data_IF_200996542693
#
_entry.id   IF_200996542693
#
_cell.length_a   1.000
_cell.length_b   1.000
_cell.length_c   1.000
_cell.angle_alpha   90.00
_cell.angle_beta   90.00
_cell.angle_gamma   90.00
#
_symmetry.space_group_name_H-M   'P 1'
#
loop_
_entity.id
_entity.type
_entity.pdbx_description
1 polymer ?
#
# COMPACT_ATOMS: atom_id res chain seq x y z
N UNK A 1 -22.32 7.59 -9.26
CA UNK A 1 -22.75 7.93 -7.75
C UNK A 1 -22.06 6.65 -7.25
N UNK A 2 -20.83 6.76 -6.82
CA UNK A 2 -20.08 5.58 -6.09
C UNK A 2 -20.78 5.19 -4.55
N UNK A 3 -20.61 4.33 -4.37
CA UNK A 3 -21.63 3.42 -3.54
C UNK A 3 -20.61 2.46 -2.41
N UNK A 4 -20.60 2.58 -1.48
CA UNK A 4 -19.63 2.00 -0.25
C UNK A 4 -20.22 0.42 -0.34
N UNK A 5 -19.28 -0.43 -0.04
CA UNK A 5 -19.49 -1.78 0.14
C UNK A 5 -20.02 -1.86 1.74
N UNK A 6 -21.09 -2.70 1.80
CA UNK A 6 -21.61 -2.82 3.82
C UNK A 6 -19.91 -2.93 4.47
N UNK A 7 -18.96 -3.04 4.59
CA UNK A 7 -17.88 -3.23 5.51
C UNK A 7 -17.52 -1.83 5.67
N UNK A 8 -17.31 -1.14 4.80
CA UNK A 8 -16.83 0.10 4.28
C UNK A 8 -17.96 1.07 4.96
N UNK A 9 -19.38 0.74 5.04
CA UNK A 9 -20.22 1.37 5.33
C UNK A 9 -19.91 1.36 7.03
N UNK A 10 -19.78 0.43 7.12
CA UNK A 10 -19.54 0.02 9.11
C UNK A 10 -18.22 0.70 9.50
N UNK A 11 -17.01 0.95 8.78
CA UNK A 11 -15.99 1.41 8.88
C UNK A 11 -16.04 2.72 9.04
N UNK A 12 -16.92 3.37 8.35
CA UNK A 12 -17.06 4.80 8.12
C UNK A 12 -18.58 5.31 9.14
N UNK A 13 -19.36 4.41 9.55
CA UNK A 13 -20.10 4.53 11.09
C UNK A 13 -19.50 4.18 12.54
N UNK A 14 -17.84 3.91 12.38
CA UNK A 14 -17.60 3.32 13.13
C UNK A 14 -16.68 4.78 13.69
N UNK A 15 -15.91 4.94 12.30
CA UNK A 15 -15.15 6.60 12.68
C UNK A 15 -16.18 7.93 13.05
N UNK A 16 -17.36 7.68 12.18
CA UNK A 16 -18.19 9.02 12.25
C UNK A 16 -18.87 9.24 14.09
N UNK A 17 -18.80 7.77 14.50
CA UNK A 17 -19.11 7.98 16.02
C UNK A 17 -18.27 8.02 17.11
N UNK A 18 -17.00 7.78 16.54
CA UNK A 18 -15.57 8.10 17.67
C UNK A 18 -15.08 9.31 17.70
N UNK A 19 -14.01 9.41 18.26
CA UNK A 19 -13.98 11.15 18.33
C UNK A 19 -11.92 10.66 17.89
N UNK A 20 -11.86 9.35 18.24
CA UNK A 20 -10.41 8.93 18.03
C UNK A 20 -10.37 7.41 18.23
N UNK A 21 -9.56 6.70 17.38
CA UNK A 21 -9.37 4.82 17.08
C UNK A 21 -8.84 5.05 16.24
N UNK A 22 -8.60 3.22 16.13
CA UNK A 22 -7.50 2.48 15.43
C UNK A 22 -9.15 1.88 14.35
N UNK A 23 -8.33 2.14 12.97
CA UNK A 23 -9.40 1.70 12.19
C UNK A 23 -8.72 0.32 11.31
N UNK A 24 -9.32 -0.67 11.48
CA UNK A 24 -8.22 -2.25 10.87
C UNK A 24 -8.80 -2.26 9.78
N UNK A 25 -8.57 -2.19 8.21
CA UNK A 25 -8.77 -2.90 7.08
C UNK A 25 -8.01 -3.46 6.22
N UNK A 26 -7.89 -4.60 5.79
CA UNK A 26 -6.67 -4.99 4.96
C UNK A 26 -6.62 -4.41 3.78
N UNK A 27 -5.61 -4.90 2.96
CA UNK A 27 -4.68 -4.00 1.88
C UNK A 27 -5.50 -4.27 0.56
N UNK A 28 -6.58 -3.43 0.26
CA UNK A 28 -7.09 -3.88 -1.33
C UNK A 28 -8.74 -3.15 -0.41
N UNK A 29 -8.99 -3.43 0.89
CA UNK A 29 -10.36 -3.04 1.53
C UNK A 29 -10.57 -1.27 1.54
N UNK A 30 -10.20 -0.34 1.08
CA UNK A 30 -10.45 1.19 0.12
C UNK A 30 -10.05 1.63 2.25
N UNK A 31 -9.51 1.92 2.46
CA UNK A 31 -8.90 2.36 3.60
C UNK A 31 -8.96 4.07 3.20
N UNK A 32 -8.19 4.13 1.43
CA UNK A 32 -8.71 5.72 1.20
C UNK A 32 -10.27 6.37 0.88
N UNK A 33 -10.94 5.26 0.63
CA UNK A 33 -12.33 5.49 0.56
C UNK A 33 -12.71 5.78 1.50
N UNK A 34 -13.05 5.20 2.75
CA UNK A 34 -13.84 5.63 4.04
C UNK A 34 -12.89 6.89 4.65
N UNK A 35 -11.17 7.30 4.42
CA UNK A 35 -11.24 8.84 4.81
C UNK A 35 -11.34 9.63 3.50
N UNK A 36 -11.72 9.39 2.31
CA UNK A 36 -12.71 10.39 1.49
C UNK A 36 -13.81 10.39 1.79
N UNK A 37 -14.79 9.46 2.14
CA UNK A 37 -16.15 9.82 2.50
C UNK A 37 -16.42 10.34 3.83
N UNK A 38 -15.67 10.40 4.54
CA UNK A 38 -15.86 10.75 6.11
C UNK A 38 -15.54 11.75 5.85
N UNK A 39 -14.38 12.37 5.46
CA UNK A 39 -14.19 14.04 4.94
C UNK A 39 -15.03 14.46 4.00
N UNK A 40 -15.81 14.02 3.09
CA UNK A 40 -16.65 14.42 2.04
C UNK A 40 -18.18 14.73 3.22
N UNK A 41 -18.62 13.79 3.71
CA UNK A 41 -19.42 14.09 4.91
C UNK A 41 -19.46 14.90 5.86
N UNK A 42 -18.13 14.88 6.29
CA UNK A 42 -17.73 15.83 7.33
C UNK A 42 -18.13 17.60 7.01
N UNK A 43 -17.89 17.51 5.86
CA UNK A 43 -17.56 19.04 4.91
C UNK A 43 -18.95 19.24 4.42
N UNK A 44 -19.97 18.72 3.98
CA UNK A 44 -21.56 18.39 3.82
C UNK A 44 -22.33 18.83 4.99
N UNK A 45 -21.71 18.82 6.45
CA UNK A 45 -22.53 18.84 7.78
C UNK A 45 -21.88 19.94 8.74
N UNK A 46 -20.91 20.50 7.77
CA UNK A 46 -20.14 21.79 8.55
C UNK A 46 -20.56 22.88 8.15
N UNK A 47 -20.71 23.80 9.62
CA UNK A 47 -21.49 25.11 9.25
C UNK A 47 -20.03 26.25 9.55
N UNK A 48 -18.73 25.88 9.35
CA UNK A 48 -17.57 26.49 9.37
C UNK A 48 -16.44 25.64 8.64
N UNK A 49 -15.31 26.52 8.34
CA UNK A 49 -14.61 25.75 7.73
C UNK A 49 -13.59 24.42 8.32
N UNK A 50 -13.41 23.54 7.92
CA UNK A 50 -12.39 22.46 8.87
C UNK A 50 -10.96 22.59 7.86
N UNK A 51 -10.53 21.95 8.50
CA UNK A 51 -8.80 21.27 8.67
C UNK A 51 -8.60 20.49 8.81
N UNK A 52 -8.28 19.36 7.58
CA UNK A 52 -7.70 18.36 7.84
C UNK A 52 -6.34 17.78 7.54
N UNK A 53 -5.67 16.85 8.17
CA UNK A 53 -4.24 16.34 8.08
C UNK A 53 -4.25 15.18 8.09
N UNK A 54 -3.49 14.94 6.93
CA UNK A 54 -3.21 13.17 6.06
C UNK A 54 -2.04 13.01 6.10
N UNK A 55 -1.85 11.94 7.27
CA UNK A 55 -0.26 11.00 7.29
C UNK A 55 -0.23 10.43 6.43
N UNK A 56 0.98 10.46 5.51
CA UNK A 56 1.68 9.15 4.96
C UNK A 56 3.30 8.95 5.29
N UNK A 57 2.84 7.41 5.33
CA UNK A 57 4.54 6.95 5.51
C UNK A 57 5.58 7.58 4.56
N UNK A 58 5.44 7.78 2.98
CA UNK A 58 6.34 8.51 2.21
C UNK A 58 5.67 9.86 1.24
N UNK A 59 6.81 10.00 0.99
CA UNK A 59 6.30 11.75 0.36
C UNK A 59 5.23 11.47 -1.17
N UNK A 60 6.08 10.04 -1.90
CA UNK A 60 5.35 9.53 -2.76
C UNK A 60 3.45 9.45 -2.83
N UNK A 61 3.20 8.73 -1.74
CA UNK A 61 1.80 8.50 -1.19
C UNK A 61 0.86 9.48 -0.54
N UNK A 62 2.17 10.83 -0.35
CA UNK A 62 1.08 11.60 0.16
C UNK A 62 0.97 12.36 -1.15
N UNK A 63 1.64 12.29 -2.09
CA UNK A 63 1.47 13.03 -3.25
C UNK A 63 -0.12 12.55 -3.57
N UNK A 64 0.02 10.89 -3.88
CA UNK A 64 -1.36 10.46 -4.10
C UNK A 64 -2.32 10.19 -3.56
N UNK A 65 -2.27 10.26 -2.21
CA UNK A 65 -3.48 10.54 -1.63
C UNK A 65 -3.79 11.76 -1.92
N UNK A 66 -3.32 12.96 -1.50
CA UNK A 66 -3.72 14.43 -2.44
C UNK A 66 -4.32 14.32 -3.26
N UNK A 67 -4.18 13.86 -4.51
CA UNK A 67 -4.80 13.64 -5.97
C UNK A 67 -6.06 12.63 -5.81
N UNK A 68 -5.85 11.83 -5.17
CA UNK A 68 -7.08 10.85 -4.80
C UNK A 68 -8.05 11.81 -4.04
N UNK A 69 -7.81 12.62 -2.83
CA UNK A 69 -8.89 13.25 -2.27
C UNK A 69 -9.31 14.22 -3.03
N UNK A 70 -8.68 15.11 -3.98
CA UNK A 70 -9.02 16.00 -5.20
C UNK A 70 -10.21 15.67 -5.89
N UNK A 71 -9.57 14.82 -6.64
CA UNK A 71 -10.51 14.14 -7.49
C UNK A 71 -11.66 13.37 -6.95
N UNK A 72 -11.58 13.05 -5.69
CA UNK A 72 -13.08 12.45 -5.14
C UNK A 72 -13.74 13.44 -4.76
N UNK A 73 -13.57 14.36 -3.95
CA UNK A 73 -14.48 15.20 -3.48
C UNK A 73 -14.75 16.27 -4.24
N UNK A 74 -13.66 16.96 -5.54
CA UNK A 74 -14.11 17.46 -6.55
C UNK A 74 -14.74 18.85 -6.50
N UNK A 75 -14.06 19.58 -5.05
CA UNK A 75 -15.04 21.12 -4.99
C UNK A 75 -14.00 22.10 -4.60
N UNK A 76 -14.39 23.19 -5.48
CA UNK A 76 -13.37 24.27 -5.54
C UNK A 76 -13.13 25.12 -3.99
N UNK A 77 -14.14 24.78 -2.84
CA UNK A 77 -14.14 25.53 -1.69
C UNK A 77 -13.25 24.60 -0.65
N UNK A 78 -11.99 24.06 -1.43
CA UNK A 78 -11.14 23.33 -0.95
C UNK A 78 -9.65 23.86 -1.05
N UNK A 79 -8.60 23.99 -0.06
CA UNK A 79 -7.05 24.29 -0.58
C UNK A 79 -6.14 23.14 -0.06
N UNK A 80 -5.28 22.69 -1.11
CA UNK A 80 -4.52 21.71 -0.82
C UNK A 80 -3.23 22.26 -0.46
N UNK A 81 -2.36 21.77 0.40
CA UNK A 81 -1.20 21.69 0.51
C UNK A 81 -0.10 20.70 1.05
N UNK A 82 1.38 20.69 0.53
CA UNK A 82 1.95 19.37 1.47
C UNK A 82 2.89 20.45 2.26
N UNK A 83 2.97 19.56 3.56
CA UNK A 83 4.18 19.70 4.47
C UNK A 83 5.16 18.72 4.37
N UNK A 84 5.55 18.79 3.17
CA UNK A 84 7.30 17.71 3.22
C UNK A 84 8.34 18.39 2.09
N UNK A 85 9.16 17.95 2.17
CA UNK A 85 10.49 18.36 0.93
C UNK A 85 10.41 18.15 -0.19
N UNK A 86 9.67 17.43 -0.55
CA UNK A 86 9.48 16.83 -2.03
C UNK A 86 8.55 17.45 -2.78
N UNK A 87 8.81 16.90 -4.33
CA UNK A 87 8.09 17.55 -5.32
C UNK A 87 6.35 17.57 -5.32
N UNK A 88 6.04 18.53 -5.97
CA UNK A 88 4.11 18.56 -5.77
C UNK A 88 3.72 19.60 -6.91
N UNK A 89 2.34 19.33 -7.04
CA UNK A 89 1.82 20.23 -7.92
C UNK A 89 1.12 21.33 -7.22
N UNK A 90 0.57 21.38 -5.94
CA UNK A 90 0.10 22.17 -4.85
C UNK A 90 1.03 22.99 -3.97
N UNK A 91 1.11 23.86 -3.50
CA UNK A 91 1.55 24.81 -2.70
C UNK A 91 2.41 23.74 -1.49
N UNK A 92 3.54 24.00 -1.13
CA UNK A 92 4.41 23.22 -0.27
C UNK A 92 5.14 24.13 0.94
N UNK A 93 5.00 23.98 2.25
CA UNK A 93 6.39 24.09 3.30
C UNK A 93 6.34 23.66 4.18
N UNK A 94 7.08 23.46 4.52
CA UNK A 94 7.94 23.03 5.98
C UNK A 94 7.93 24.05 7.02
N UNK A 95 7.68 25.02 6.85
CA UNK A 95 8.29 26.74 7.49
C UNK A 95 6.80 26.83 8.43
N UNK A 96 6.81 26.58 9.64
CA UNK A 96 5.02 26.50 10.39
C UNK A 96 4.50 27.98 9.99
N UNK A 97 5.11 28.65 9.99
CA UNK A 97 4.78 30.13 9.87
C UNK A 97 3.60 30.09 8.73
N UNK A 98 4.15 29.50 7.19
CA UNK A 98 3.71 28.97 6.19
C UNK A 98 2.28 28.37 6.29
N UNK A 99 2.63 27.38 7.36
CA UNK A 99 1.42 26.18 7.30
C UNK A 99 0.47 27.14 7.49
N UNK A 100 0.59 27.60 9.28
CA UNK A 100 -0.13 28.25 9.68
C UNK A 100 -0.90 29.74 8.80
N UNK A 101 -0.39 30.31 8.27
CA UNK A 101 -0.90 31.30 7.18
C UNK A 101 -1.71 30.85 5.78
N UNK A 102 -1.46 29.50 6.11
CA UNK A 102 -2.26 29.01 4.89
C UNK A 102 -3.33 28.68 5.30
N UNK A 103 -3.41 27.66 5.81
CA UNK A 103 -4.75 27.20 6.99
C UNK A 103 -5.25 28.57 7.27
N UNK A 104 -5.08 29.47 7.78
CA UNK A 104 -5.84 30.68 8.55
C UNK A 104 -6.50 31.24 7.34
N UNK A 105 -5.35 31.33 5.75
CA UNK A 105 -6.03 32.23 4.80
C UNK A 105 -7.08 31.44 4.38
N UNK A 106 -7.42 30.08 4.46
CA UNK A 106 -8.70 29.41 3.62
C UNK A 106 -9.66 29.53 4.80
N UNK A 107 -9.71 29.21 6.29
CA UNK A 107 -10.49 29.30 7.12
C UNK A 107 -10.86 30.98 6.83
N UNK A 108 -10.68 32.32 6.78
CA UNK A 108 -10.88 33.39 6.33
C UNK A 108 -11.78 33.43 5.05
N UNK A 109 -11.41 32.94 4.34
CA UNK A 109 -12.33 32.98 2.75
C UNK A 109 -13.66 32.08 3.27
N UNK A 110 -13.36 31.15 4.03
CA UNK A 110 -14.58 30.61 3.93
C UNK A 110 -14.31 29.00 3.64
N UNK A 111 -13.23 28.64 3.27
CA UNK A 111 -12.60 27.73 2.45
C UNK A 111 -12.08 26.00 3.33
N UNK A 112 -12.40 24.87 3.26
CA UNK A 112 -11.71 24.10 4.01
C UNK A 112 -10.13 23.87 3.14
N UNK A 113 -9.68 23.31 4.20
CA UNK A 113 -7.54 22.56 4.46
C UNK A 113 -7.87 22.10 4.36
N UNK A 114 -6.60 21.10 3.49
CA UNK A 114 -6.31 19.68 3.27
C UNK A 114 -4.82 20.20 3.55
N UNK A 115 -4.30 19.14 4.75
CA UNK A 115 -2.51 19.50 4.79
C UNK A 115 -2.27 17.78 4.67
N UNK A 116 -1.65 17.60 3.61
CA UNK A 116 -0.74 16.51 3.14
C UNK A 116 0.69 16.53 3.45
N UNK A 117 1.04 15.48 4.80
CA UNK A 117 2.29 15.44 5.21
C UNK A 117 2.77 13.95 5.41
N UNK A 118 3.91 14.13 5.56
CA UNK A 118 4.70 12.40 6.15
C UNK A 118 5.07 12.27 7.58
N UNK A 119 5.13 11.19 8.39
CA UNK A 119 5.70 10.90 9.61
C UNK A 119 6.30 11.47 9.99
N UNK A 120 7.44 11.76 8.76
CA UNK A 120 8.42 12.65 9.35
C UNK A 120 8.66 14.17 9.52
N UNK A 121 7.40 14.67 8.94
CA UNK A 121 7.71 15.90 8.47
C UNK A 121 5.84 16.29 9.81
N UNK A 122 5.35 15.26 10.51
CA UNK A 122 4.09 15.91 11.34
C UNK A 122 4.89 16.91 12.12
N UNK A 123 5.48 16.91 12.64
CA UNK A 123 6.26 17.56 13.98
C UNK A 123 5.78 19.15 13.11
N UNK A 124 6.42 19.47 11.91
CA UNK A 124 5.97 20.81 11.26
C UNK A 124 4.76 21.43 11.46
N UNK A 125 3.75 20.38 10.84
CA UNK A 125 1.81 20.68 11.11
C UNK A 125 1.94 20.92 12.77
N UNK A 126 2.59 20.55 13.73
CA UNK A 126 1.99 20.97 14.96
C UNK A 126 2.92 22.11 15.56
N UNK A 127 3.88 22.25 15.20
CA UNK A 127 4.84 23.03 15.19
C UNK A 127 4.28 24.74 15.07
N UNK A 128 3.29 24.54 14.17
CA UNK A 128 2.49 25.75 13.16
C UNK A 128 1.51 26.20 13.99
N UNK A 129 1.04 25.38 14.99
CA UNK A 129 -0.06 25.60 15.88
C UNK A 129 -1.76 26.29 15.21
N UNK A 130 -1.63 24.99 14.33
CA UNK A 130 -3.01 25.45 13.19
C UNK A 130 -4.06 24.23 13.90
N UNK A 131 -5.21 24.69 14.26
CA UNK A 131 -6.61 24.33 14.91
C UNK A 131 -6.61 23.09 13.31
N UNK A 132 -6.26 21.96 13.85
CA UNK A 132 -6.89 20.36 13.01
C UNK A 132 -8.11 19.89 13.68
N UNK A 133 -9.27 20.02 12.45
CA UNK A 133 -10.19 19.07 13.17
C UNK A 133 -10.17 17.72 12.91
N UNK A 134 -9.56 17.44 11.79
CA UNK A 134 -9.73 15.78 11.26
C UNK A 134 -8.01 15.41 10.83
N UNK A 135 -7.92 14.23 11.95
CA UNK A 135 -6.28 13.60 11.04
C UNK A 135 -6.44 12.52 11.00
N UNK A 136 -6.17 11.60 9.58
CA UNK A 136 -5.97 10.66 9.17
C UNK A 136 -4.48 9.87 9.11
N UNK A 137 -4.29 8.92 9.61
CA UNK A 137 -2.80 8.91 10.16
C UNK A 137 -3.39 7.23 8.73
N UNK A 138 -2.61 7.40 7.81
CA UNK A 138 -2.55 6.03 6.81
C UNK A 138 -1.37 5.09 7.29
N UNK A 139 -1.47 4.03 6.61
CA UNK A 139 -0.46 2.58 7.58
C UNK A 139 0.54 2.86 8.52
N UNK A 140 -0.61 3.27 9.31
CA UNK A 140 -0.36 3.92 11.01
C UNK A 140 0.36 2.81 12.12
N UNK A 141 1.04 1.39 11.04
CA UNK A 141 1.77 0.91 11.69
C UNK A 141 3.70 1.79 11.53
N UNK A 142 3.16 2.46 11.05
CA UNK A 142 4.60 3.50 11.19
C UNK A 142 4.61 4.46 12.05
N UNK A 143 3.62 4.78 12.63
CA UNK A 143 3.75 5.58 14.04
C UNK A 143 4.27 5.42 15.39
N UNK A 144 4.26 3.99 15.32
CA UNK A 144 5.50 3.05 16.20
C UNK A 144 6.67 3.44 16.58
N UNK A 145 7.20 4.13 15.04
CA UNK A 145 8.62 4.82 15.26
C UNK A 145 9.29 5.35 16.33
N UNK A 146 10.00 4.99 17.20
CA UNK A 146 10.28 6.31 18.44
C UNK A 146 10.50 7.85 17.72
N UNK A 147 11.16 7.78 16.48
CA UNK A 147 11.62 9.51 15.89
C UNK A 147 10.57 10.29 15.62
N UNK A 148 9.05 9.63 15.78
CA UNK A 148 7.99 10.31 14.80
C UNK A 148 6.67 9.86 15.92
N UNK A 149 7.04 9.14 16.92
CA UNK A 149 5.88 9.13 18.02
C UNK A 149 5.85 10.24 18.93
N UNK A 150 6.28 11.28 19.17
CA UNK A 150 6.02 12.05 19.77
C UNK A 150 5.38 13.49 18.89
N UNK A 151 6.03 13.27 18.00
CA UNK A 151 4.51 14.43 16.56
C UNK A 151 3.37 13.59 16.53
N UNK A 152 3.49 12.62 16.32
CA UNK A 152 2.05 11.78 16.46
C UNK A 152 1.58 12.20 17.67
N UNK A 153 1.47 11.49 18.92
CA UNK A 153 0.72 11.33 19.90
C UNK A 153 0.40 12.95 19.82
N UNK A 154 1.42 14.17 20.43
CA UNK A 154 0.73 15.41 20.24
C UNK A 154 0.19 15.62 19.02
N UNK A 155 -0.04 15.53 17.89
CA UNK A 155 -1.43 16.05 16.91
C UNK A 155 -2.64 14.91 17.22
N UNK A 156 -2.18 13.58 17.66
CA UNK A 156 -3.81 13.27 18.22
C UNK A 156 -4.14 13.65 19.57
N UNK A 157 -3.29 14.63 20.31
CA UNK A 157 -3.61 15.14 21.71
C UNK A 157 -4.68 16.64 21.04
N UNK A 158 -4.04 16.97 19.93
CA UNK A 158 -4.38 18.69 19.84
C UNK A 158 -5.71 18.09 18.64
N UNK A 159 -5.44 17.18 17.62
CA UNK A 159 -6.87 17.89 17.24
C UNK A 159 -7.88 16.91 17.60
N UNK A 160 -9.34 17.87 16.70
CA UNK A 160 -10.99 16.97 17.70
C UNK A 160 -10.98 15.61 17.21
N UNK A 161 -10.54 15.61 16.26
CA UNK A 161 -10.72 13.84 15.90
C UNK A 161 -9.50 13.35 15.33
N UNK A 162 -9.28 11.75 15.50
CA UNK A 162 -7.71 11.53 15.03
C UNK A 162 -7.64 9.85 15.15
N UNK A 163 -7.69 9.34 13.57
CA UNK A 163 -8.52 8.11 13.25
C UNK A 163 -6.68 6.89 12.57
N UNK A 164 -6.57 6.30 13.10
CA UNK A 164 -5.57 5.30 12.64
C UNK A 164 -5.68 4.34 11.65
N UNK A 165 -5.27 4.02 10.92
CA UNK A 165 -5.82 2.71 9.41
C UNK A 165 -4.65 2.50 9.09
N UNK A 166 -4.66 1.14 9.36
CA UNK A 166 -4.05 0.22 8.76
C UNK A 166 -3.95 -1.46 8.32
N UNK A 167 -3.64 -1.99 7.77
CA UNK A 167 -4.11 -3.65 7.38
C UNK A 167 -3.24 -4.52 8.69
N UNK A 168 -1.94 -3.79 9.84
CA UNK A 168 -1.29 -4.57 10.46
C UNK A 168 -0.99 -3.64 11.37
N UNK A 169 -1.69 -3.81 12.64
CA UNK A 169 -1.21 -2.97 13.49
C UNK A 169 -0.32 -3.73 14.00
N UNK A 170 0.47 -3.24 14.96
CA UNK A 170 2.25 -2.73 15.38
C UNK A 170 1.47 -3.01 17.04
N UNK A 171 2.25 -4.16 17.46
CA UNK A 171 2.18 -4.43 19.02
C UNK A 171 3.50 -4.72 19.85
N UNK A 172 3.71 -3.71 21.10
CA UNK A 172 5.35 -4.37 21.43
C UNK A 172 5.13 -3.61 23.10
N UNK A 173 6.10 -3.43 23.60
CA UNK A 173 5.77 -3.89 25.09
C UNK A 173 6.33 -2.18 25.21
N UNK A 174 6.35 -1.34 24.67
CA UNK A 174 7.28 0.25 24.35
C UNK A 174 5.58 0.96 24.23
N UNK A 175 5.77 2.25 25.25
CA UNK A 175 5.05 2.91 24.61
C UNK A 175 4.50 3.66 23.48
N UNK A 176 5.45 3.86 22.96
CA UNK A 176 4.70 3.75 21.09
C UNK A 176 3.94 2.94 20.49
N UNK A 177 3.49 1.47 20.74
CA UNK A 177 3.13 0.41 20.64
C UNK A 177 1.78 1.27 20.45
N UNK A 178 0.73 0.37 19.18
CA UNK A 178 -0.39 0.77 19.05
C UNK A 178 -1.51 0.28 20.03
N UNK A 179 -0.87 -0.52 21.52
CA UNK A 179 -1.83 -0.94 21.98
C UNK A 179 -1.60 0.39 23.16
N UNK A 180 -1.15 1.59 22.86
CA UNK A 180 -1.43 2.86 23.79
C UNK A 180 -2.41 3.41 23.70
N UNK A 181 -3.72 3.07 23.98
CA UNK A 181 -5.08 3.92 23.92
C UNK A 181 -5.29 5.26 24.24
N UNK A 182 -3.99 5.97 25.34
CA UNK A 182 -3.82 6.96 25.13
C UNK A 182 -3.95 8.38 24.03
N UNK A 183 -3.05 7.67 22.71
CA UNK A 183 -2.59 7.76 21.74
C UNK A 183 -3.10 8.05 20.58
N UNK A 184 -3.74 6.26 20.55
CA UNK A 184 -4.45 5.71 19.39
C UNK A 184 -5.65 5.79 19.70
N UNK A 185 -6.11 5.54 20.91
CA UNK A 185 -7.53 5.08 20.86
C UNK A 185 -8.12 3.94 21.22
N UNK A 186 -9.37 3.40 21.14
CA UNK A 186 -9.79 1.71 21.31
C UNK A 186 -9.62 1.52 19.36
N UNK A 187 -9.68 0.06 19.10
CA UNK A 187 -9.68 -0.20 18.13
C UNK A 187 -11.36 -0.16 17.92
N UNK A 188 -11.72 0.57 17.14
CA UNK A 188 -13.50 1.07 16.76
C UNK A 188 -13.64 -0.25 15.87
N UNK A 189 -12.87 -0.10 14.77
CA UNK A 189 -13.37 -1.46 13.81
C UNK A 189 -12.19 -2.00 13.28
N UNK A 190 -12.45 -3.59 13.11
CA UNK A 190 -11.41 -4.62 12.31
C UNK A 190 -12.30 -4.93 11.03
N UNK A 191 -11.60 -5.52 10.08
CA UNK A 191 -12.65 -5.71 8.76
C UNK A 191 -11.89 -7.13 8.70
N UNK A 192 -12.13 -8.37 8.34
CA UNK A 192 -11.75 -9.49 8.74
C UNK A 192 -11.49 -9.51 6.26
N UNK A 193 -10.57 -10.10 6.40
CA UNK A 193 -10.09 -10.24 5.06
C UNK A 193 -11.32 -11.00 4.09
N UNK A 194 -11.65 -12.00 4.72
CA UNK A 194 -12.57 -13.18 4.35
C UNK A 194 -14.33 -12.40 3.83
N UNK A 195 -14.28 -11.23 4.62
CA UNK A 195 -15.72 -9.99 4.18
C UNK A 195 -15.15 -9.07 2.82
N UNK A 196 -14.04 -9.01 2.55
CA UNK A 196 -13.48 -8.22 1.24
C UNK A 196 -13.63 -8.95 -0.32
N UNK A 197 -12.95 -10.22 0.59
CA UNK A 197 -13.00 -11.73 -0.57
C UNK A 197 -14.88 -11.71 -1.09
N UNK A 198 -15.40 -12.17 -0.29
CA UNK A 198 -16.95 -12.37 -0.52
C UNK A 198 -17.81 -10.91 -0.42
N UNK A 199 -17.33 -9.71 -0.74
CA UNK A 199 -17.85 -8.21 -1.29
C UNK A 199 -17.03 -8.24 -2.86
N UNK A 200 -16.11 -8.83 -3.05
CA UNK A 200 -15.72 -8.92 -4.53
C UNK A 200 -14.70 -7.52 -4.66
N UNK A 201 -13.98 -6.96 -3.10
CA UNK A 201 -13.12 -6.63 -3.11
C UNK A 201 -11.64 -6.84 -3.50
N UNK A 202 -11.79 -8.38 -3.30
CA UNK A 202 -9.95 -8.78 -3.12
C UNK A 202 -10.33 -10.05 -3.53
N UNK A 203 -9.62 -10.84 -4.42
CA UNK A 203 -9.66 -12.27 -4.58
C UNK A 203 -8.58 -12.76 -3.54
N UNK A 204 -8.51 -14.51 -3.01
CA UNK A 204 -7.77 -14.75 -2.66
C UNK A 204 -6.67 -15.23 -2.66
N UNK A 205 -5.49 -15.53 -1.92
CA UNK A 205 -3.89 -15.58 -2.26
C UNK A 205 -3.94 -16.99 -2.64
N UNK A 206 -3.20 -17.73 -3.18
CA UNK A 206 -2.91 -19.23 -3.54
C UNK A 206 -1.65 -18.70 -3.92
N UNK A 207 -0.53 -19.30 -2.41
CA UNK A 207 0.53 -19.98 -2.14
C UNK A 207 1.01 -21.53 -3.01
N UNK A 208 2.06 -21.12 -3.55
CA UNK A 208 2.67 -21.74 -4.62
C UNK A 208 4.20 -22.17 -4.45
N UNK A 209 4.53 -23.89 -3.75
CA UNK A 209 6.40 -23.96 -3.64
C UNK A 209 6.65 -24.09 -5.19
N UNK A 210 7.81 -23.95 -5.52
CA UNK A 210 8.25 -24.35 -7.00
C UNK A 210 9.71 -24.66 -6.01
N UNK A 211 9.81 -25.94 -6.79
CA UNK A 211 10.80 -27.05 -6.12
C UNK A 211 12.22 -26.24 -6.93
N UNK A 212 13.32 -25.89 -6.06
CA UNK A 212 14.70 -25.50 -6.81
C UNK A 212 15.48 -26.43 -6.89
N UNK A 213 15.93 -26.41 -7.90
CA UNK A 213 16.62 -27.38 -8.53
C UNK A 213 18.26 -27.41 -7.57
N UNK A 214 18.85 -26.08 -7.39
CA UNK A 214 20.46 -25.78 -6.59
C UNK A 214 20.32 -25.58 -5.61
N UNK A 215 20.91 -25.94 -4.58
CA UNK A 215 21.25 -25.30 -2.90
C UNK A 215 21.48 -23.90 -3.63
N UNK A 216 21.12 -23.59 -2.56
CA UNK A 216 21.61 -21.55 -2.80
C UNK A 216 21.93 -21.19 -1.51
N UNK A 217 23.39 -20.68 -1.60
CA UNK A 217 24.44 -20.20 -1.05
C UNK A 217 24.57 -18.48 -1.06
N UNK A 218 25.56 -17.89 -0.23
CA UNK A 218 25.54 -16.20 -0.37
C UNK A 218 26.32 -16.04 -1.46
N UNK A 219 27.34 -16.75 -2.12
CA UNK A 219 28.30 -16.91 -3.48
C UNK A 219 27.18 -17.26 -4.55
N UNK A 220 26.09 -17.99 -5.09
CA UNK A 220 25.49 -18.43 -6.12
C UNK A 220 24.02 -17.92 -5.85
N UNK A 221 23.51 -16.66 -4.83
CA UNK A 221 22.49 -16.59 -4.83
C UNK A 221 22.21 -16.17 -5.95
N UNK A 222 22.58 -15.19 -6.60
CA UNK A 222 22.05 -14.15 -8.01
C UNK A 222 21.92 -14.91 -8.90
N UNK A 223 22.25 -16.43 -8.97
CA UNK A 223 22.58 -17.00 -10.04
C UNK A 223 21.36 -18.31 -9.66
N UNK A 224 21.02 -18.45 -8.49
CA UNK A 224 20.31 -19.44 -8.14
C UNK A 224 19.08 -18.78 -7.95
N UNK A 225 18.75 -17.64 -7.72
CA UNK A 225 17.49 -16.86 -7.60
C UNK A 225 16.88 -16.63 -9.26
N UNK A 226 18.31 -16.42 -9.72
CA UNK A 226 17.53 -16.35 -11.44
C UNK A 226 17.15 -16.96 -12.16
N UNK A 227 17.90 -18.16 -12.09
CA UNK A 227 17.22 -19.35 -12.54
C UNK A 227 15.67 -19.85 -12.04
N UNK A 228 15.95 -19.58 -10.43
CA UNK A 228 14.50 -20.56 -10.07
C UNK A 228 13.36 -19.10 -10.55
N UNK A 229 13.58 -17.98 -10.97
CA UNK A 229 12.48 -16.67 -11.47
C UNK A 229 12.32 -17.38 -13.31
N UNK A 230 13.54 -17.65 -13.96
CA UNK A 230 13.03 -17.98 -15.26
C UNK A 230 12.39 -19.10 -14.83
N UNK A 231 12.72 -20.49 -14.26
CA UNK A 231 11.65 -21.30 -14.36
C UNK A 231 10.46 -21.39 -13.83
N UNK A 232 10.27 -20.75 -12.64
CA UNK A 232 8.82 -20.32 -12.27
C UNK A 232 7.77 -19.48 -13.62
N UNK A 233 8.88 -18.83 -13.86
CA UNK A 233 7.80 -17.63 -15.07
C UNK A 233 7.51 -18.88 -16.05
N UNK A 234 8.41 -19.87 -16.87
CA UNK A 234 7.93 -20.68 -18.01
C UNK A 234 7.11 -21.39 -17.66
N UNK A 235 6.47 -21.65 -16.09
CA UNK A 235 5.85 -22.90 -15.39
C UNK A 235 4.37 -22.28 -15.82
N UNK A 236 4.43 -20.27 -15.81
CA UNK A 236 2.51 -19.61 -15.59
C UNK A 236 2.03 -20.03 -16.68
N UNK A 237 1.34 -21.06 -16.40
CA UNK A 237 -0.14 -20.96 -17.84
C UNK A 237 -1.68 -20.58 -17.84
N UNK A 238 -1.57 -20.19 -16.43
CA UNK A 238 -3.03 -19.49 -16.44
C UNK A 238 -3.56 -18.10 -16.78
N UNK A 239 -2.31 -17.51 -17.39
CA UNK A 239 -2.56 -16.04 -18.26
C UNK A 239 -1.78 -15.79 -19.60
N UNK A 240 -1.95 -15.34 -20.35
CA UNK A 240 -1.00 -15.00 -20.99
C UNK A 240 0.45 -13.67 -21.27
N UNK A 241 -0.64 -12.86 -20.52
CA UNK A 241 0.69 -12.03 -19.90
C UNK A 241 0.73 -11.93 -18.07
N UNK A 242 1.52 -12.20 -18.27
CA UNK A 242 1.91 -12.38 -16.69
C UNK A 242 2.26 -10.94 -16.57
N UNK A 243 1.79 -10.51 -14.86
CA UNK A 243 2.60 -9.52 -14.51
C UNK A 243 3.15 -9.63 -13.14
N UNK A 244 4.63 -9.97 -12.75
CA UNK A 244 5.04 -10.22 -11.65
C UNK A 244 6.08 -9.12 -11.10
N UNK A 245 5.50 -9.62 -9.60
CA UNK A 245 6.73 -8.57 -8.41
C UNK A 245 7.70 -9.89 -7.70
N UNK A 246 8.62 -9.37 -7.77
CA UNK A 246 9.90 -10.59 -7.30
C UNK A 246 10.39 -9.30 -6.15
N UNK A 247 10.49 -9.56 -4.89
CA UNK A 247 10.75 -9.60 -3.47
C UNK A 247 12.33 -10.35 -3.89
N UNK A 248 13.39 -9.35 -3.81
CA UNK A 248 14.88 -9.72 -3.52
C UNK A 248 15.19 -9.63 -2.24
N UNK A 249 16.97 -11.02 -2.50
CA UNK A 249 16.87 -10.48 -0.98
C UNK A 249 18.04 -9.43 -0.85
N UNK A 250 18.52 -8.88 -1.70
CA UNK A 250 19.30 -7.22 -1.66
C UNK A 250 19.41 -6.80 -2.95
N UNK A 251 19.58 -5.01 -3.07
CA UNK A 251 19.81 -4.50 -4.00
C UNK A 251 21.29 -4.99 -4.93
N UNK A 252 22.30 -5.78 -4.19
CA UNK A 252 23.52 -6.25 -4.43
C UNK A 252 22.92 -7.50 -5.40
N UNK A 253 21.81 -8.78 -5.07
CA UNK A 253 21.65 -9.71 -5.88
C UNK A 253 20.63 -9.28 -6.90
N UNK A 254 19.44 -8.28 -7.01
CA UNK A 254 18.98 -8.21 -8.04
C UNK A 254 19.87 -7.07 -9.27
N UNK A 255 21.36 -6.61 -8.70
CA UNK A 255 22.48 -6.13 -9.50
C UNK A 255 23.32 -7.34 -10.50
N UNK A 256 23.75 -8.19 -9.49
CA UNK A 256 24.89 -9.09 -9.92
C UNK A 256 23.23 -10.47 -10.71
N UNK A 257 22.24 -10.74 -10.13
CA UNK A 257 21.55 -11.55 -11.32
C UNK A 257 21.43 -10.39 -12.79
N UNK A 258 21.49 -9.53 -13.12
CA UNK A 258 21.05 -8.38 -14.66
C UNK A 258 22.62 -8.30 -14.99
N UNK A 259 23.84 -8.19 -14.05
CA UNK A 259 25.36 -8.21 -15.12
C UNK A 259 26.59 -9.72 -15.19
N UNK A 260 25.79 -10.57 -13.97
CA UNK A 260 27.02 -11.59 -14.03
C UNK A 260 26.51 -12.81 -14.54
N UNK A 261 24.66 -12.58 -14.92
CA UNK A 261 24.21 -14.13 -14.99
C UNK A 261 23.42 -13.52 -16.44
N UNK A 262 23.08 -14.62 -17.19
CA UNK A 262 21.68 -14.52 -18.71
C UNK A 262 20.30 -14.47 -18.14
N UNK A 263 19.80 -14.06 -17.31
CA UNK A 263 18.58 -13.68 -16.86
C UNK A 263 17.78 -12.62 -17.67
N UNK A 264 18.74 -11.99 -17.51
CA UNK A 264 18.17 -10.34 -18.44
C UNK A 264 17.81 -11.00 -19.69
N UNK A 265 18.46 -11.86 -20.76
CA UNK A 265 18.58 -12.18 -21.71
C UNK A 265 17.57 -12.93 -22.06
N UNK A 266 17.30 -14.24 -20.64
CA UNK A 266 15.80 -15.06 -20.89
C UNK A 266 14.39 -14.27 -21.10
N UNK A 267 14.69 -13.37 -20.09
CA UNK A 267 13.24 -12.80 -19.72
C UNK A 267 13.00 -11.83 -20.67
N UNK A 268 14.03 -11.38 -21.63
CA UNK A 268 13.11 -10.57 -23.02
C UNK A 268 12.93 -11.71 -23.53
N UNK A 269 13.52 -12.60 -23.89
CA UNK A 269 13.13 -13.74 -24.94
C UNK A 269 11.25 -14.43 -24.84
N UNK A 270 11.73 -14.38 -23.44
CA UNK A 270 10.08 -14.45 -22.99
C UNK A 270 9.04 -13.30 -23.07
N UNK A 271 9.47 -12.39 -23.78
CA UNK A 271 8.78 -11.05 -23.55
C UNK A 271 8.31 -10.34 -22.85
N UNK A 272 8.69 -10.41 -21.36
CA UNK A 272 8.70 -9.62 -20.22
C UNK A 272 9.74 -8.28 -20.95
N UNK A 273 9.21 -7.14 -20.33
CA UNK A 273 9.50 -5.78 -20.04
C UNK A 273 9.93 -5.75 -18.87
N UNK A 274 11.13 -5.65 -18.38
CA UNK A 274 12.00 -6.00 -17.19
C UNK A 274 12.06 -4.76 -16.19
N UNK A 275 11.49 -4.44 -15.10
CA UNK A 275 11.84 -3.54 -14.55
C UNK A 275 12.32 -3.45 -13.42
N UNK A 276 13.37 -3.02 -12.40
CA UNK A 276 13.83 -2.60 -11.34
C UNK A 276 14.19 -1.36 -10.48
N UNK A 277 13.60 -1.66 -9.36
CA UNK A 277 14.34 -0.23 -8.59
C UNK A 277 14.51 -0.68 -7.17
N UNK A 278 15.44 0.28 -6.99
CA UNK A 278 16.67 -0.03 -5.62
C UNK A 278 17.21 1.12 -5.29
N UNK A 279 17.79 1.10 -4.16
CA UNK A 279 18.02 2.97 -3.79
C UNK A 279 19.37 3.11 -3.67
N UNK A 280 20.24 1.84 -3.77
CA UNK A 280 21.53 2.17 -4.50
C UNK A 280 21.49 2.63 -5.99
N UNK A 281 21.09 1.84 -6.58
CA UNK A 281 20.99 2.12 -8.77
C UNK A 281 19.98 3.06 -8.92
N UNK A 282 19.11 2.92 -8.28
CA UNK A 282 17.67 4.14 -8.87
C UNK A 282 16.99 2.82 -9.62
N UNK A 283 15.77 3.74 -10.66
CA UNK A 283 14.82 2.57 -11.57
C UNK A 283 15.59 2.44 -12.78
N UNK A 284 15.03 1.27 -12.96
CA UNK A 284 15.21 1.22 -14.67
C UNK A 284 13.98 0.37 -15.26
N UNK A 285 13.85 0.64 -16.09
CA UNK A 285 13.36 -0.19 -17.23
C UNK A 285 14.05 -0.69 -18.77
N UNK A 286 14.04 -1.83 -18.72
CA UNK A 286 15.17 -3.01 -19.52
C UNK A 286 15.95 -2.47 -19.42
N UNK A 287 17.15 -1.51 -20.23
CA UNK A 287 18.31 -1.54 -19.98
C UNK A 287 18.74 0.49 -19.65
N UNK A 288 17.39 1.09 -19.34
CA UNK A 288 17.24 2.29 -19.46
C UNK A 288 17.21 2.35 -18.22
N UNK A 289 18.19 3.27 -17.65
CA UNK A 289 17.79 4.70 -16.43
C UNK A 289 16.65 5.87 -16.76
N UNK A 290 15.45 5.73 -15.40
CA UNK A 290 14.67 6.51 -15.46
C UNK A 290 14.56 7.15 -14.60
N UNK A 291 13.30 8.41 -14.24
CA UNK A 291 13.39 8.71 -12.86
C UNK A 291 12.37 7.86 -12.07
N UNK A 292 12.00 8.09 -10.63
CA UNK A 292 11.11 7.32 -9.83
C UNK A 292 9.94 7.78 -10.91
N UNK A 293 9.38 8.58 -10.40
CA UNK A 293 8.00 9.05 -11.34
C UNK A 293 7.90 8.30 -12.59
N UNK A 294 8.72 8.58 -13.51
CA UNK A 294 8.36 8.13 -15.21
C UNK A 294 8.67 6.49 -14.26
N UNK A 295 9.15 5.96 -13.61
CA UNK A 295 8.79 4.56 -13.64
C UNK A 295 7.72 3.97 -12.98
N UNK A 296 7.25 4.93 -12.12
CA UNK A 296 5.85 4.39 -11.84
C UNK A 296 4.56 4.42 -12.40
N UNK A 297 4.76 5.65 -12.93
CA UNK A 297 3.78 5.75 -14.53
C UNK A 297 3.94 4.66 -15.12
N UNK A 298 4.95 4.58 -15.62
CA UNK A 298 4.94 3.33 -16.46
C UNK A 298 4.85 1.79 -16.11
N UNK A 299 4.61 1.54 -14.66
CA UNK A 299 4.15 0.27 -14.19
C UNK A 299 2.73 0.35 -14.10
N UNK A 300 1.87 1.71 -13.66
CA UNK A 300 1.11 1.93 -13.58
C UNK A 300 0.32 1.43 -15.32
N UNK A 301 0.42 2.13 -16.32
CA UNK A 301 0.23 2.07 -17.74
C UNK A 301 0.28 0.09 -18.08
N UNK A 302 1.67 -0.26 -17.70
CA UNK A 302 1.98 -1.57 -18.27
C UNK A 302 0.66 -2.33 -16.82
N UNK A 303 0.40 -1.96 -16.18
CA UNK A 303 -0.56 -2.86 -15.01
C UNK A 303 -1.84 -2.98 -15.34
N UNK A 304 -2.46 -1.59 -16.26
CA UNK A 304 -3.53 -1.43 -16.68
C UNK A 304 -3.83 -2.24 -18.66
N UNK A 305 -2.65 -2.16 -18.90
CA UNK A 305 -2.50 -3.05 -20.25
C UNK A 305 -2.45 -4.23 -20.08
N UNK A 306 -3.89 -4.82 -20.77
CA UNK A 306 -4.50 -6.19 -20.75
C UNK A 306 -3.11 -7.35 -21.28
N UNK A 307 -2.35 -6.77 -22.33
CA UNK A 307 -1.43 -7.61 -22.97
C UNK A 307 -0.26 -7.98 -22.79
N UNK A 308 0.30 -6.09 -21.80
CA UNK A 308 1.51 -6.27 -20.99
C UNK A 308 1.96 -7.35 -20.28
N UNK A 309 3.22 -8.34 -20.77
CA UNK A 309 4.00 -8.90 -19.87
C UNK A 309 4.82 -8.19 -19.40
N UNK A 310 4.92 -7.88 -17.90
CA UNK A 310 6.17 -7.18 -17.29
C UNK A 310 6.23 -7.68 -15.61
N UNK A 311 7.97 -7.91 -15.72
CA UNK A 311 8.50 -8.22 -14.06
C UNK A 311 8.74 -6.99 -13.52
N UNK A 312 8.70 -7.09 -12.16
CA UNK A 312 9.51 -5.89 -11.37
C UNK A 312 10.27 -6.57 -10.56
N UNK A 313 11.29 -6.13 -9.98
CA UNK A 313 12.53 -6.93 -9.27
C UNK A 313 12.59 -5.05 -8.28
N UNK A 314 12.82 -5.74 -6.69
CA UNK A 314 12.33 -4.80 -6.14
C UNK A 314 13.11 -5.25 -4.82
N UNK A 315 13.67 -4.32 -3.41
CA UNK A 315 14.12 -4.67 -2.26
C UNK A 315 13.49 -4.51 -1.35
N UNK A 316 13.40 -2.81 -0.90
CA UNK A 316 12.16 -2.38 0.00
C UNK A 316 11.38 -1.34 -0.51
N UNK A 317 11.62 -1.29 -2.02
CA UNK A 317 10.77 0.18 -2.16
C UNK A 317 9.48 0.09 -2.50
N UNK A 318 8.92 -0.82 -3.06
CA UNK A 318 7.71 -1.73 -3.37
C UNK A 318 6.92 -2.16 -2.52
N UNK A 319 7.81 -2.38 -1.14
CA UNK A 319 6.79 -2.38 0.04
C UNK A 319 5.54 -1.51 0.80
N UNK A 320 5.55 -0.57 0.39
CA UNK A 320 4.51 0.14 1.41
C UNK A 320 3.68 1.24 0.04
N UNK A 321 2.69 1.06 0.44
CA UNK A 321 2.06 2.41 0.23
C UNK A 321 1.59 2.22 -1.51
N UNK A 322 2.04 2.09 -2.64
CA UNK A 322 2.31 2.20 -4.00
C UNK A 322 0.79 1.38 -4.70
N UNK A 323 0.15 1.95 -5.70
CA UNK A 323 -1.16 1.34 -6.09
C UNK A 323 -0.47 0.40 -7.31
N UNK A 324 0.03 -0.84 -7.71
CA UNK A 324 -0.08 -1.59 -8.87
C UNK A 324 -0.91 -2.24 -9.13
N UNK A 325 -2.08 -2.68 -9.97
CA UNK A 325 -2.80 -2.58 -10.66
C UNK A 325 -2.58 -3.82 -11.62
N UNK A 326 -3.13 -4.32 -11.56
CA UNK A 326 -3.06 -5.68 -13.06
C UNK A 326 -1.93 -7.30 -12.35
N UNK A 327 -0.97 -7.03 -10.81
CA UNK A 327 -0.17 -7.68 -10.76
C UNK A 327 -0.85 -9.18 -10.89
N UNK A 328 -0.57 -10.29 -11.27
CA UNK A 328 -0.81 -11.30 -11.63
C UNK A 328 0.09 -12.57 -10.09
N UNK A 329 1.31 -12.49 -9.87
CA UNK A 329 1.88 -13.20 -9.65
C UNK A 329 3.39 -12.59 -9.06
N UNK A 330 3.59 -13.22 -7.72
CA UNK A 330 4.77 -12.71 -6.67
C UNK A 330 5.31 -13.61 -6.69
N UNK A 331 6.85 -13.21 -6.51
CA UNK A 331 7.68 -14.39 -5.89
C UNK A 331 8.67 -13.84 -4.83
N UNK A 332 8.82 -14.91 -3.95
CA UNK A 332 9.37 -13.89 -2.65
C UNK A 332 10.68 -14.72 -2.71
N UNK A 333 11.69 -14.28 -2.82
CA UNK A 333 13.23 -14.82 -3.02
C UNK A 333 13.85 -14.93 -1.59
N UNK A 334 13.00 -13.71 -0.62
CA UNK A 334 13.93 -13.57 0.93
C UNK A 334 12.41 -14.21 1.71
N UNK A 335 12.81 -14.21 2.86
CA UNK A 335 11.79 -13.71 4.04
C UNK A 335 11.51 -12.25 4.51
N UNK A 336 10.29 -12.00 4.29
CA UNK A 336 9.77 -10.79 5.19
C UNK A 336 9.35 -10.89 6.31
N UNK A 337 9.39 -9.86 7.20
CA UNK A 337 8.48 -9.67 8.10
C UNK A 337 7.37 -9.30 8.22
N UNK A 338 6.16 -9.86 8.58
CA UNK A 338 4.96 -10.28 8.84
C UNK A 338 4.42 -8.66 7.81
N UNK A 339 4.34 -7.71 8.26
CA UNK A 339 3.85 -6.76 8.11
C UNK A 339 4.22 -6.20 6.51
N UNK A 340 5.60 -6.53 6.22
CA UNK A 340 5.88 -6.52 4.71
C UNK A 340 5.05 -8.18 3.67
N UNK A 341 5.35 -8.71 4.13
CA UNK A 341 4.86 -9.64 3.51
C UNK A 341 3.08 -9.94 3.48
N UNK A 342 2.16 -9.46 4.06
CA UNK A 342 0.94 -8.97 3.89
C UNK A 342 0.60 -8.12 3.19
N UNK A 343 1.67 -7.25 3.17
CA UNK A 343 1.11 -6.00 2.01
C UNK A 343 2.08 -6.86 0.66
N UNK A 344 2.54 -7.33 0.64
CA UNK A 344 3.33 -7.75 -0.71
C UNK A 344 2.10 -8.71 -1.05
N UNK A 345 1.47 -10.12 -0.02
CA UNK A 345 0.51 -10.67 -0.81
C UNK A 345 -0.82 -10.07 -1.12
N UNK A 346 -0.59 -8.69 -0.52
CA UNK A 346 -2.03 -7.47 -0.81
C UNK A 346 -1.80 -7.12 -2.00
N UNK A 347 -1.01 -6.90 -2.68
CA UNK A 347 -0.55 -6.63 -4.09
C UNK A 347 -1.11 -7.56 -5.42
N UNK A 348 -0.91 -8.57 -5.01
CA UNK A 348 -1.43 -9.36 -6.10
C UNK A 348 -2.55 -10.31 -5.83
N UNK A 349 -3.76 -9.89 -4.72
CA UNK A 349 -4.64 -10.14 -4.48
C UNK A 349 -5.87 -9.21 -4.86
N UNK A 350 -5.65 -8.24 -5.82
CA UNK A 350 -5.92 -7.29 -6.29
C UNK A 350 -6.94 -7.65 -7.05
N UNK A 351 -8.43 -7.60 -7.34
CA UNK A 351 -9.05 -8.16 -8.31
C UNK A 351 -8.92 -7.70 -10.43
N UNK A 352 -9.14 -8.29 -10.40
CA UNK A 352 -8.93 -7.77 -12.19
C UNK A 352 -9.71 -6.24 -12.31
N UNK A 353 -9.77 -5.64 -13.13
CA UNK A 353 -10.72 -4.46 -13.99
C UNK A 353 -11.34 -4.39 -14.34
N UNK A 354 -11.74 -5.81 -15.11
CA UNK A 354 -12.71 -6.40 -15.55
C UNK A 354 -14.13 -6.88 -15.18
N UNK A 355 -13.18 -7.98 -13.96
CA UNK A 355 -14.29 -8.80 -13.28
C UNK A 355 -14.89 -7.70 -12.30
N UNK A 356 -14.17 -6.51 -11.74
CA UNK A 356 -14.63 -5.57 -10.74
C UNK A 356 -15.71 -4.96 -11.69
N UNK A 357 -15.75 -4.68 -12.50
CA UNK A 357 -17.00 -4.16 -14.00
C UNK A 357 -18.03 -5.03 -13.76
N UNK A 358 -17.90 -6.19 -14.10
CA UNK A 358 -19.13 -7.11 -14.47
C UNK A 358 -19.83 -7.62 -13.03
N UNK A 359 -19.13 -7.45 -11.46
CA UNK A 359 -19.69 -7.42 -10.59
C UNK A 359 -20.35 -5.93 -10.42
N UNK A 360 -19.70 -5.26 -10.25
CA UNK A 360 -20.62 -3.75 -10.65
C UNK A 360 -21.87 -3.22 -11.46
N UNK A 361 -21.65 -3.75 -12.54
CA UNK A 361 -23.08 -4.30 -13.65
C UNK A 361 -24.07 -5.06 -13.44
N UNK A 362 -23.36 -6.20 -12.40
CA UNK A 362 -24.40 -7.27 -12.12
C UNK A 362 -24.47 -8.13 -13.33
N UNK A 363 -23.38 -8.51 -14.05
CA UNK A 363 -23.00 -9.54 -14.69
C UNK A 363 -22.44 -10.81 -14.00
N UNK A 364 -21.96 -10.73 -13.02
CA UNK A 364 -20.99 -11.58 -12.01
C UNK A 364 -21.51 -11.34 -10.98
N UNK A 365 -21.39 -12.22 -9.88
CA UNK A 365 -21.92 -12.49 -8.43
C UNK A 365 -20.19 -12.27 -7.90
N UNK A 366 -20.28 -11.39 -6.45
CA UNK A 366 -19.03 -11.39 -6.10
C UNK A 366 -18.73 -13.02 -5.27
N UNK A 367 -17.74 -13.31 -5.44
CA UNK A 367 -17.27 -15.02 -4.66
C UNK A 367 -17.16 -15.81 -5.57
N UNK A 368 -17.40 -15.32 -6.86
CA UNK A 368 -17.71 -16.62 -8.11
C UNK A 368 -16.41 -16.80 -8.97
N UNK A 369 -15.42 -17.30 -7.90
CA UNK A 369 -13.74 -17.09 -8.82
C UNK A 369 -13.58 -17.87 -9.56
N UNK A 370 -14.74 -18.77 -10.44
CA UNK A 370 -14.60 -20.01 -11.24
C UNK A 370 -15.24 -19.19 -13.12
N UNK A 371 -15.56 -17.84 -12.92
CA UNK A 371 -15.83 -16.90 -13.91
C UNK A 371 -14.80 -15.71 -14.09
N UNK A 372 -13.88 -15.73 -13.26
CA UNK A 372 -13.30 -14.29 -13.15
C UNK A 372 -11.91 -14.39 -13.92
N UNK A 373 -11.68 -13.35 -14.53
CA UNK A 373 -10.64 -13.65 -15.33
C UNK A 373 -9.21 -14.11 -14.76
N UNK A 374 -9.14 -13.27 -13.02
CA UNK A 374 -8.19 -13.50 -12.31
C UNK A 374 -8.92 -14.08 -10.93
N UNK A 375 -8.90 -15.21 -11.16
CA UNK A 375 -9.63 -15.79 -9.85
C UNK A 375 -8.71 -16.50 -8.17
N UNK A 376 -7.38 -16.15 -8.37
CA UNK A 376 -6.73 -15.98 -7.08
C UNK A 376 -5.33 -14.81 -7.74
N UNK A 377 -4.76 -14.50 -6.54
CA UNK A 377 -3.15 -13.83 -6.71
C UNK A 377 -2.24 -14.90 -6.02
N UNK A 378 -1.62 -15.01 -7.31
CA UNK A 378 -0.44 -16.12 -6.75
C UNK A 378 0.93 -15.43 -6.31
N UNK A 379 1.23 -16.33 -5.54
CA UNK A 379 2.33 -16.18 -4.19
C UNK A 379 3.71 -17.61 -4.42
N UNK A 380 4.30 -17.35 -5.22
CA UNK A 380 5.43 -18.34 -5.89
C UNK A 380 6.75 -18.59 -4.89
N UNK A 381 7.19 -19.49 -3.71
CA UNK A 381 8.37 -19.56 -3.27
C UNK A 381 9.24 -20.74 -3.66
N UNK A 382 10.72 -20.54 -4.20
CA UNK A 382 11.70 -21.34 -4.59
C UNK A 382 11.70 -22.34 -3.22
N UNK A 383 11.26 -23.33 -3.34
CA UNK A 383 11.92 -24.36 -1.75
C UNK A 383 12.82 -25.32 -2.06
N UNK A 384 13.21 -26.38 -1.28
CA UNK A 384 14.58 -27.03 -1.35
C UNK A 384 15.82 -26.48 -1.46
N UNK A 385 16.06 -24.86 -1.02
CA UNK A 385 17.26 -24.43 -1.17
C UNK A 385 17.57 -23.73 0.18
N UNK A 386 17.26 -24.37 1.44
CA UNK A 386 17.57 -23.77 2.65
C UNK A 386 16.90 -22.70 3.33
N UNK A 387 16.39 -22.41 2.22
CA UNK A 387 15.97 -20.38 2.73
C UNK A 387 14.22 -20.44 2.28
N UNK A 388 13.55 -20.87 1.35
CA UNK A 388 12.38 -21.30 0.96
C UNK A 388 11.81 -21.66 2.03
N UNK A 389 11.76 -23.02 2.64
CA UNK A 389 11.08 -23.79 3.73
C UNK A 389 10.60 -22.96 4.77
N UNK A 390 11.45 -21.86 5.31
CA UNK A 390 11.15 -21.20 6.27
C UNK A 390 9.72 -20.05 5.71
N UNK A 391 10.10 -19.11 4.49
CA UNK A 391 9.33 -18.60 4.01
C UNK A 391 7.52 -18.90 3.60
N UNK A 392 8.13 -20.23 3.27
CA UNK A 392 6.82 -20.62 3.44
C UNK A 392 5.85 -21.15 4.24
N UNK A 393 6.38 -21.62 5.34
CA UNK A 393 5.95 -21.58 6.55
C UNK A 393 5.40 -20.00 6.98
N UNK A 394 6.07 -19.24 7.15
CA UNK A 394 5.47 -18.02 7.31
C UNK A 394 4.88 -17.11 6.84
N UNK A 395 4.25 -17.70 5.18
CA UNK A 395 3.52 -17.11 4.46
C UNK A 395 2.30 -17.76 4.74
N UNK A 396 2.38 -19.35 5.21
CA UNK A 396 1.10 -19.88 5.67
C UNK A 396 0.64 -19.66 6.43
N UNK A 397 1.13 -19.05 7.59
CA UNK A 397 0.90 -18.56 8.43
C UNK A 397 -0.19 -17.55 8.71
N UNK A 398 0.47 -16.24 8.05
CA UNK A 398 0.34 -15.12 7.48
C UNK A 398 -1.01 -15.14 6.77
N UNK A 399 -1.29 -16.04 5.75
CA UNK A 399 -2.48 -15.95 4.56
C UNK A 399 -3.33 -16.89 5.30
N UNK A 400 -3.38 -17.57 6.17
CA UNK A 400 -4.43 -18.42 7.39
C UNK A 400 -4.86 -17.52 8.80
N UNK A 401 -4.21 -17.06 9.25
CA UNK A 401 -4.21 -16.16 9.71
C UNK A 401 -4.98 -14.56 9.22
N UNK A 402 -4.71 -13.98 7.87
CA UNK A 402 -5.39 -12.94 7.82
C UNK A 402 -6.63 -13.39 6.79
N UNK A 403 -6.31 -14.07 5.77
CA UNK A 403 -7.20 -14.24 4.68
C UNK A 403 -8.03 -15.42 5.40
N UNK A 404 -7.83 -16.73 5.78
CA UNK A 404 -9.02 -17.65 6.42
C UNK A 404 -9.59 -17.66 7.50
N UNK A 405 -9.16 -17.22 8.60
CA UNK A 405 -9.31 -16.75 10.37
C UNK A 405 -10.29 -15.78 10.27
N UNK A 406 -9.68 -14.37 9.13
CA UNK A 406 -10.06 -13.02 9.71
C UNK A 406 -9.40 -12.24 10.76
N UNK A 407 -7.97 -13.09 11.54
CA UNK A 407 -7.18 -12.06 12.21
C UNK A 407 -6.54 -11.14 11.84
N UNK A 408 -6.41 -10.24 12.56
CA UNK A 408 -5.26 -9.10 12.53
C UNK A 408 -3.66 -9.25 12.66
N UNK A 409 -3.15 -9.80 11.97
CA UNK A 409 -1.80 -9.92 11.90
C UNK A 409 -1.03 -9.20 12.99
N UNK A 410 -0.47 -9.82 14.56
CA UNK A 410 -0.02 -9.09 15.09
C UNK A 410 1.72 -9.56 14.63
N UNK A 411 1.90 -8.04 14.23
CA UNK A 411 3.63 -8.08 14.31
C UNK A 411 4.26 -8.29 15.71
#
# INVERSE_FOLDING_TARGET
>A
MFTLLPYQQRALDAVQTNTKGCVYVPTGGGKTVIMMEDAKQRIARASKPLTFVIVAPRILLANQLCGEFEEYLDNKDIHYMHCHSGETHHFKSTNPELIKLFATTAKVGGEHCFIFTTYNSIHKVNDSKVDVDVVYFDEAHHCVKKNNFVGIAQTSADANNSYFFTATPKYHGGVESMNNTSVYGNNIISIPAQELIDAGSIIPPKVVSYESQDTRSRENAAWVDGKNVVGILRGITDTDAPKVLVASPSSKCIWEMFTETDVLFQLKDMGYTIMHITSKHGAYIDKTKVSREVFFEKMSEFGADPDKKFIVFHYSILSEGMNVHGLTHCIMLRNLPVIEMAQTVGRVIRMHRDDRKAIADGKMKAGEFAFYKKPCGHVVIPTNNNYGDRIIKQLQNVVDTIFVKGEVPIA
#
